data_IF_526621415983
#
_entry.id   IF_526621415983
#
_cell.length_a   1.000
_cell.length_b   1.000
_cell.length_c   1.000
_cell.angle_alpha   90.00
_cell.angle_beta   90.00
_cell.angle_gamma   90.00
#
_symmetry.space_group_name_H-M   'P 1'
#
loop_
_entity.id
_entity.type
_entity.pdbx_description
1 polymer ?
#
# COMPACT_ATOMS: atom_id res chain seq x y z
N UNK A 1 -14.46 -0.10 -11.02
CA UNK A 1 -14.40 -1.20 -10.59
C UNK A 1 -14.16 -1.40 -8.99
N UNK A 2 -12.62 -0.29 -8.44
CA UNK A 2 -12.51 -0.67 -7.69
C UNK A 2 -13.38 -0.47 -6.26
N UNK A 3 -14.40 0.21 -6.46
CA UNK A 3 -15.11 0.43 -5.55
C UNK A 3 -15.80 -0.52 -4.64
N UNK A 4 -16.61 -1.52 -6.07
CA UNK A 4 -17.20 -3.05 -5.97
C UNK A 4 -16.45 -3.61 -5.11
N UNK A 5 -14.95 -3.70 -5.94
CA UNK A 5 -14.20 -4.91 -5.01
C UNK A 5 -13.80 -4.34 -3.36
N UNK A 6 -13.78 -3.32 -3.00
CA UNK A 6 -13.96 -2.83 -1.77
C UNK A 6 -14.96 -3.00 -0.83
N UNK A 7 -15.77 -2.72 -1.30
CA UNK A 7 -17.46 -3.32 -0.67
C UNK A 7 -17.49 -4.99 -0.80
N UNK A 8 -16.73 -5.26 -1.38
CA UNK A 8 -17.23 -7.24 -1.23
C UNK A 8 -15.99 -7.89 -0.60
N UNK A 9 -14.95 -6.79 -0.26
CA UNK A 9 -13.92 -7.42 0.59
C UNK A 9 -14.61 -7.03 2.03
N UNK A 10 -15.38 -6.20 2.38
CA UNK A 10 -15.65 -5.61 3.76
C UNK A 10 -16.69 -6.60 4.11
N UNK A 11 -17.27 -7.38 3.41
CA UNK A 11 -18.51 -8.76 3.86
C UNK A 11 -18.11 -9.66 4.19
N UNK A 12 -18.28 -10.69 5.19
CA UNK A 12 -18.58 -12.04 5.41
C UNK A 12 -19.41 -12.89 5.40
N UNK A 13 -19.54 -14.44 5.04
CA UNK A 13 -18.63 -15.11 4.12
C UNK A 13 -19.65 -15.79 3.50
N UNK A 14 -19.12 -15.44 1.96
CA UNK A 14 -19.32 -16.24 0.95
C UNK A 14 -18.01 -16.38 -0.09
N UNK A 15 -17.31 -17.69 1.24
CA UNK A 15 -16.09 -18.05 0.36
C UNK A 15 -15.41 -18.53 -0.42
N UNK A 16 -16.04 -18.94 -1.42
CA UNK A 16 -15.56 -20.02 -2.75
C UNK A 16 -15.44 -19.09 -3.76
N UNK A 17 -16.25 -18.66 -4.27
CA UNK A 17 -16.06 -17.70 -5.97
C UNK A 17 -15.12 -16.78 -5.77
N UNK A 18 -15.06 -15.76 -4.73
CA UNK A 18 -14.41 -14.46 -4.28
C UNK A 18 -12.76 -15.11 -4.09
N UNK A 19 -12.68 -16.46 -3.41
CA UNK A 19 -11.26 -16.75 -3.31
C UNK A 19 -10.91 -17.52 -4.66
N UNK A 20 -11.47 -17.76 -5.50
CA UNK A 20 -10.96 -18.67 -6.92
C UNK A 20 -10.71 -17.45 -8.29
N UNK A 21 -11.65 -16.10 -7.98
CA UNK A 21 -11.44 -14.97 -8.87
C UNK A 21 -9.96 -13.78 -7.98
N UNK A 22 -9.46 -13.77 -7.09
CA UNK A 22 -8.52 -13.47 -6.42
C UNK A 22 -7.56 -14.36 -7.01
N UNK A 23 -7.60 -15.62 -6.16
CA UNK A 23 -6.48 -16.32 -6.52
C UNK A 23 -5.79 -15.89 -8.00
N UNK A 24 -6.99 -16.19 -9.41
CA UNK A 24 -6.88 -16.14 -10.39
C UNK A 24 -6.55 -14.51 -10.96
N UNK A 25 -6.61 -13.71 -10.64
CA UNK A 25 -6.36 -12.35 -10.73
C UNK A 25 -4.91 -12.30 -9.66
N UNK A 26 -4.43 -12.69 -8.50
CA UNK A 26 -2.95 -12.69 -7.79
C UNK A 26 -2.20 -13.59 -8.87
N UNK A 27 -2.32 -14.74 -9.83
CA UNK A 27 -1.85 -15.03 -10.67
C UNK A 27 -1.37 -14.68 -12.05
N UNK A 28 -1.97 -13.26 -12.51
CA UNK A 28 -2.38 -12.57 -13.63
C UNK A 28 -1.05 -11.74 -13.40
N UNK A 29 0.11 -12.03 -14.01
CA UNK A 29 1.28 -11.03 -14.17
C UNK A 29 0.98 -9.84 -14.74
N UNK A 30 0.44 -9.65 -15.54
CA UNK A 30 -0.54 -7.89 -15.80
C UNK A 30 -1.73 -7.51 -15.17
N UNK A 31 -2.91 -7.92 -14.63
CA UNK A 31 -3.66 -7.03 -13.72
C UNK A 31 -2.98 -6.45 -12.69
N UNK A 32 -1.70 -7.19 -12.25
CA UNK A 32 -0.39 -6.63 -10.68
C UNK A 32 -0.15 -5.63 -11.58
N UNK A 33 1.00 -5.45 -13.25
CA UNK A 33 1.52 -4.48 -13.65
C UNK A 33 0.59 -3.76 -13.55
N UNK A 34 -1.01 -3.76 -13.94
CA UNK A 34 -1.72 -2.85 -14.45
C UNK A 34 -1.96 -2.10 -12.92
N UNK A 35 -2.09 -2.41 -11.96
CA UNK A 35 -2.77 -1.98 -10.90
C UNK A 35 -1.17 -1.08 -10.63
N UNK A 36 -0.27 -1.72 -10.07
CA UNK A 36 0.80 -1.12 -9.99
C UNK A 36 1.03 0.46 -10.50
N UNK A 37 0.66 0.77 -12.10
CA UNK A 37 0.62 1.61 -12.74
C UNK A 37 -0.09 2.91 -12.42
N UNK A 38 -1.55 2.09 -12.05
CA UNK A 38 -2.80 3.21 -12.02
C UNK A 38 -2.30 3.42 -10.39
N UNK A 39 -1.67 2.93 -9.72
CA UNK A 39 -1.38 3.29 -7.83
C UNK A 39 -0.21 4.61 -7.99
N UNK A 40 0.50 4.20 -9.29
CA UNK A 40 1.81 4.71 -9.62
C UNK A 40 1.32 6.30 -10.17
N UNK A 41 0.55 6.17 -11.29
CA UNK A 41 0.23 7.37 -12.12
C UNK A 41 -0.78 8.61 -11.20
N UNK A 42 -1.06 7.86 -9.97
CA UNK A 42 -2.56 8.32 -9.11
C UNK A 42 -2.07 9.90 -8.68
N UNK A 43 -2.68 10.96 -9.15
CA UNK A 43 -2.14 12.21 -8.77
C UNK A 43 -2.94 13.14 -7.99
N UNK A 44 -3.27 13.91 -6.90
CA UNK A 44 -3.74 14.66 -6.38
C UNK A 44 -3.38 16.16 -6.98
N UNK A 45 -4.44 17.20 -6.80
CA UNK A 45 -4.07 18.53 -6.74
C UNK A 45 -3.95 19.28 -5.49
N UNK A 46 -2.63 19.69 -5.31
CA UNK A 46 -2.24 20.54 -3.56
C UNK A 46 -3.01 21.77 -3.69
N UNK A 47 -2.92 22.47 -2.67
CA UNK A 47 -3.51 23.91 -2.90
C UNK A 47 -3.05 24.85 -3.09
N UNK A 48 -1.29 24.73 -3.66
CA UNK A 48 -0.67 25.79 -4.26
C UNK A 48 -1.40 25.31 -5.78
N UNK A 49 -1.86 24.55 -5.84
CA UNK A 49 -2.47 24.30 -7.41
C UNK A 49 -1.75 23.19 -8.58
N UNK A 50 -0.58 22.73 -7.66
CA UNK A 50 0.16 22.33 -8.43
C UNK A 50 0.11 20.59 -8.22
N UNK A 51 0.12 19.49 -8.92
CA UNK A 51 -0.18 18.11 -9.45
C UNK A 51 0.73 17.20 -8.87
N UNK A 52 0.57 16.30 -8.18
CA UNK A 52 1.54 15.90 -7.32
C UNK A 52 0.98 13.84 -7.22
N UNK A 53 1.99 13.26 -7.38
CA UNK A 53 1.57 12.05 -7.46
C UNK A 53 1.21 11.46 -6.00
N UNK A 54 -0.11 10.96 -5.03
CA UNK A 54 0.06 9.84 -4.27
C UNK A 54 0.74 9.58 -3.75
N UNK A 55 1.15 8.73 -4.09
CA UNK A 55 2.72 8.21 -3.36
C UNK A 55 3.26 9.00 -2.98
N UNK A 56 3.72 10.12 -3.64
CA UNK A 56 4.47 10.68 -2.94
C UNK A 56 4.16 11.51 -1.47
N UNK A 57 2.73 11.57 -1.83
CA UNK A 57 2.06 12.24 -0.64
C UNK A 57 2.08 11.74 0.77
N UNK A 58 1.71 10.28 0.29
CA UNK A 58 1.49 9.12 1.37
C UNK A 58 3.02 9.05 2.06
N UNK A 59 4.40 8.79 1.40
CA UNK A 59 5.84 8.57 1.97
C UNK A 59 6.05 9.73 2.61
N UNK A 60 5.63 10.76 2.39
CA UNK A 60 5.63 12.10 3.44
C UNK A 60 4.92 12.10 4.76
N UNK A 61 4.08 11.47 4.86
CA UNK A 61 2.60 11.36 6.04
C UNK A 61 1.77 12.53 5.55
N UNK A 62 2.17 13.55 4.74
CA UNK A 62 1.06 14.69 4.26
C UNK A 62 -0.30 14.02 4.26
N UNK A 63 -1.38 14.77 5.19
CA UNK A 63 -2.42 15.12 4.98
C UNK A 63 -3.06 15.00 4.22
N UNK A 64 -3.98 14.66 3.54
CA UNK A 64 -4.89 13.90 2.01
C UNK A 64 -6.48 14.12 2.01
N UNK A 65 -6.84 14.68 0.94
CA UNK A 65 -8.43 14.87 1.10
C UNK A 65 -9.28 13.23 1.33
N UNK A 66 -10.39 13.61 2.00
CA UNK A 66 -10.55 11.90 2.34
C UNK A 66 -11.19 11.08 0.78
N UNK A 67 -11.76 12.21 0.06
CA UNK A 67 -11.83 11.35 -1.66
C UNK A 67 -10.31 10.95 -2.36
N UNK A 68 -9.23 11.22 -2.07
CA UNK A 68 -7.89 10.27 -2.28
C UNK A 68 -7.53 9.77 -1.73
N UNK A 69 -7.67 9.58 -0.33
CA UNK A 69 -7.65 8.69 0.44
C UNK A 69 -8.28 7.46 0.32
N UNK A 70 -9.81 7.79 -0.27
CA UNK A 70 -10.86 6.48 -0.42
C UNK A 70 -10.28 5.80 -1.52
N UNK A 71 -9.86 6.54 -2.64
CA UNK A 71 -9.56 6.16 -3.97
C UNK A 71 -8.19 4.93 -4.12
N UNK A 72 -6.67 5.55 -3.29
CA UNK A 72 -5.89 4.91 -3.28
C UNK A 72 -5.74 3.78 -1.94
N UNK A 73 -6.58 3.80 -1.39
CA UNK A 73 -6.36 2.98 0.08
C UNK A 73 -6.47 1.83 -0.36
N UNK A 74 -7.52 1.40 -1.12
CA UNK A 74 -8.25 -0.22 -1.85
C UNK A 74 -7.83 -0.24 -2.98
N UNK A 75 -7.22 0.47 -3.94
CA UNK A 75 -6.07 -0.04 -4.93
C UNK A 75 -4.33 -0.82 -4.18
N UNK A 76 -3.94 0.24 -3.28
CA UNK A 76 -3.19 -0.49 -2.55
C UNK A 76 -3.25 -1.60 -1.93
N UNK A 77 -4.32 -1.41 -1.06
CA UNK A 77 -4.21 -2.75 -0.65
C UNK A 77 -4.36 -4.31 -1.42
N UNK A 78 -5.40 -4.00 -2.27
CA UNK A 78 -5.43 -5.09 -3.26
C UNK A 78 -4.41 -5.40 -4.26
N UNK A 79 -3.42 -4.47 -4.57
CA UNK A 79 -1.83 -4.80 -4.94
C UNK A 79 -1.14 -5.74 -4.62
N UNK A 80 -0.76 -5.27 -2.70
CA UNK A 80 -0.13 -5.24 -1.95
C UNK A 80 -0.44 -7.26 -1.57
N UNK A 81 -1.79 -7.27 -1.46
CA UNK A 81 -2.25 -8.24 -0.96
C UNK A 81 -2.19 -9.51 -2.17
N UNK A 82 -2.37 -9.06 -3.04
CA UNK A 82 -2.82 -10.13 -4.56
C UNK A 82 -0.84 -9.99 -4.56
N UNK A 83 -0.08 -9.38 -4.60
CA UNK A 83 1.38 -9.76 -4.74
C UNK A 83 1.81 -10.53 -3.74
N UNK A 84 1.55 -10.40 -2.52
CA UNK A 84 1.89 -10.86 -1.49
C UNK A 84 1.60 -12.28 -1.87
N UNK A 85 0.47 -12.64 -2.20
CA UNK A 85 -0.56 -14.04 -2.53
C UNK A 85 0.46 -15.31 -3.70
N UNK A 86 0.86 -13.85 -4.51
CA UNK A 86 1.34 -14.49 -5.53
C UNK A 86 2.81 -14.67 -5.49
N UNK A 87 3.50 -13.84 -4.34
CA UNK A 87 4.99 -14.32 -4.03
C UNK A 87 5.28 -15.48 -2.77
N UNK A 88 4.20 -15.72 -2.27
CA UNK A 88 4.07 -17.38 -1.53
C UNK A 88 4.48 -18.31 -2.89
N UNK A 89 3.95 -18.43 -3.99
CA UNK A 89 3.96 -19.27 -5.01
C UNK A 89 4.76 -19.36 -6.05
N UNK A 90 5.38 -17.91 -5.78
CA UNK A 90 6.79 -18.08 -6.70
C UNK A 90 8.15 -18.64 -6.21
N UNK A 91 8.83 -19.03 -6.79
CA UNK A 91 9.59 -20.15 -6.19
C UNK A 91 11.47 -18.84 -6.35
N UNK A 92 12.40 -19.16 -5.70
CA UNK A 92 13.90 -18.41 -5.80
C UNK A 92 14.04 -18.21 -7.26
N UNK A 93 14.27 -18.96 -7.98
CA UNK A 93 14.96 -19.40 -9.20
C UNK A 93 13.69 -18.41 -9.82
N UNK A 94 12.72 -18.58 -10.17
CA UNK A 94 11.84 -17.58 -10.82
C UNK A 94 11.35 -16.49 -10.84
N UNK A 95 11.56 -16.04 -9.74
CA UNK A 95 11.95 -14.54 -8.74
C UNK A 95 13.43 -14.02 -8.99
N UNK A 96 14.37 -14.60 -9.05
CA UNK A 96 15.36 -14.23 -10.10
C UNK A 96 15.46 -14.08 -11.19
N UNK A 97 14.67 -14.84 -12.22
CA UNK A 97 14.78 -15.14 -13.31
C UNK A 97 16.20 -15.71 -14.01
N UNK A 98 16.25 -17.04 -13.12
CA UNK A 98 17.08 -17.96 -13.23
C UNK A 98 16.66 -19.02 -14.60
N UNK A 99 17.19 -18.56 -15.93
CA UNK A 99 16.67 -19.66 -16.83
C UNK A 99 16.63 -21.58 -15.79
N UNK A 100 15.77 -21.69 -16.19
CA UNK A 100 15.30 -23.16 -15.89
C UNK A 100 15.68 -23.45 -17.07
N UNK A 101 16.47 -24.47 -17.36
CA UNK A 101 16.83 -25.22 -18.73
C UNK A 101 16.00 -26.08 -18.87
N UNK A 102 14.74 -26.40 -19.23
CA UNK A 102 13.74 -26.60 -19.73
C UNK A 102 14.22 -26.44 -20.94
N UNK A 103 14.41 -27.27 -22.65
CA UNK A 103 14.97 -27.82 -23.21
C UNK A 103 13.26 -26.92 -24.40
N UNK A 104 13.02 -25.91 -24.79
CA UNK A 104 11.46 -26.02 -25.77
C UNK A 104 10.83 -25.39 -25.29
N UNK A 105 10.35 -24.58 -24.36
CA UNK A 105 9.79 -23.95 -23.42
C UNK A 105 9.55 -22.71 -23.08
N UNK A 106 9.59 -21.71 -23.82
CA UNK A 106 9.36 -20.11 -22.80
C UNK A 106 7.85 -20.02 -21.92
N UNK A 107 8.57 -20.57 -20.97
CA UNK A 107 7.69 -20.55 -19.79
C UNK A 107 7.67 -18.85 -19.62
N UNK A 108 6.45 -18.56 -19.47
CA UNK A 108 5.56 -17.07 -19.23
C UNK A 108 5.87 -17.12 -17.96
N UNK A 109 6.74 -16.51 -17.91
CA UNK A 109 7.23 -16.30 -16.36
C UNK A 109 6.02 -15.75 -15.48
N UNK A 110 5.26 -16.18 -13.96
CA UNK A 110 4.84 -16.02 -13.44
C UNK A 110 5.10 -14.75 -12.62
N UNK A 111 6.35 -13.92 -12.77
CA UNK A 111 6.89 -13.27 -11.50
C UNK A 111 6.63 -11.88 -12.78
N UNK A 112 5.70 -10.62 -12.15
CA UNK A 112 5.29 -9.29 -12.68
C UNK A 112 6.42 -8.63 -13.24
N UNK A 113 6.97 -8.77 -12.37
CA UNK A 113 8.29 -7.28 -12.23
C UNK A 113 9.75 -7.95 -12.65
N UNK A 114 10.55 -7.04 -13.20
CA UNK A 114 11.92 -7.39 -13.35
C UNK A 114 12.68 -6.83 -11.93
N UNK A 115 13.83 -7.41 -11.76
CA UNK A 115 14.44 -7.46 -10.39
C UNK A 115 15.07 -5.66 -10.43
N UNK A 116 14.71 -5.00 -11.49
CA UNK A 116 14.81 -3.28 -11.09
C UNK A 116 13.35 -2.86 -11.06
N UNK A 117 12.68 -3.01 -11.78
CA UNK A 117 11.51 -2.97 -10.76
C UNK A 117 11.05 -3.01 -9.48
N UNK A 118 11.37 -4.22 -9.18
CA UNK A 118 11.13 -4.69 -7.88
C UNK A 118 12.03 -3.49 -6.61
N UNK A 119 13.16 -3.45 -7.38
CA UNK A 119 13.55 -2.70 -6.57
C UNK A 119 13.28 -0.91 -6.20
N UNK A 120 12.80 -0.63 -7.19
CA UNK A 120 12.13 0.72 -7.35
C UNK A 120 10.75 0.85 -6.41
N UNK A 121 10.22 -0.43 -6.71
CA UNK A 121 9.22 -0.90 -5.94
C UNK A 121 9.06 -1.06 -4.35
N UNK A 122 9.66 -1.92 -4.24
CA UNK A 122 9.69 -1.96 -2.70
C UNK A 122 10.22 -0.79 -1.76
N UNK A 123 11.32 0.16 -2.65
CA UNK A 123 11.50 1.73 -2.14
C UNK A 123 10.52 2.20 -2.14
N UNK A 124 9.21 2.14 -2.86
CA UNK A 124 8.04 2.69 -2.62
C UNK A 124 7.12 2.49 -1.71
N UNK A 125 7.56 1.14 -1.43
CA UNK A 125 6.21 0.73 -0.71
C UNK A 125 7.29 0.64 0.83
N UNK A 126 8.38 0.91 1.13
CA UNK A 126 9.06 1.26 2.63
C UNK A 126 8.94 2.45 2.81
N UNK A 127 8.88 3.23 1.88
CA UNK A 127 8.91 4.59 2.28
C UNK A 127 7.54 5.07 2.60
N UNK A 128 6.30 4.26 1.83
CA UNK A 128 4.90 4.53 1.96
C UNK A 128 4.55 4.07 3.76
N UNK A 129 5.31 3.10 4.25
CA UNK A 129 4.94 2.12 4.80
C UNK A 129 4.69 3.38 6.74
N UNK A 130 6.17 3.86 5.95
CA UNK A 130 6.78 5.06 7.04
C UNK A 130 6.01 6.29 6.83
N UNK A 131 5.34 7.04 5.79
CA UNK A 131 4.17 7.80 6.03
C UNK A 131 3.10 7.32 6.44
N UNK A 132 2.73 6.29 6.13
CA UNK A 132 1.25 5.31 6.42
C UNK A 132 1.65 5.49 7.93
N UNK A 133 2.16 5.11 8.91
CA UNK A 133 2.46 5.66 10.48
C UNK A 133 2.30 6.97 10.60
N UNK A 134 2.31 7.90 10.24
CA UNK A 134 2.25 9.24 10.25
C UNK A 134 1.07 9.36 9.86
N UNK A 135 0.34 9.09 9.02
CA UNK A 135 -0.72 9.46 8.57
C UNK A 135 -1.78 8.60 9.93
N UNK A 136 -1.57 7.34 10.37
CA UNK A 136 -2.44 6.67 10.71
C UNK A 136 -2.05 7.00 12.37
N UNK A 137 -0.99 7.35 13.32
CA UNK A 137 -0.81 8.24 14.26
C UNK A 137 -0.13 9.98 13.40
N UNK A 138 -1.41 10.52 13.30
CA UNK A 138 -0.76 11.77 13.06
C UNK A 138 -0.38 12.12 14.94
N UNK A 139 0.58 12.92 14.67
CA UNK A 139 1.47 13.17 16.08
C UNK A 139 0.30 13.68 17.17
N UNK A 140 0.50 12.49 18.34
CA UNK A 140 -0.37 12.91 19.57
C UNK A 140 0.13 14.04 20.00
N UNK A 141 0.00 15.45 19.84
CA UNK A 141 -0.46 16.55 20.43
C UNK A 141 -1.48 16.72 21.58
N UNK A 142 -1.39 15.95 22.56
CA UNK A 142 -2.88 15.99 23.24
C UNK A 142 -3.55 17.69 23.26
N UNK A 143 -2.28 18.50 23.55
CA UNK A 143 -2.67 19.61 23.23
C UNK A 143 -3.43 20.46 22.17
N UNK A 144 -3.46 20.33 21.32
CA UNK A 144 -3.87 20.92 19.99
C UNK A 144 -5.11 19.87 20.13
N UNK A 145 -5.51 18.71 19.93
CA UNK A 145 -7.07 18.33 20.15
C UNK A 145 -7.97 18.38 21.44
N UNK A 146 -7.09 18.79 22.45
CA UNK A 146 -7.93 19.48 23.69
C UNK A 146 -8.23 20.81 23.16
N UNK A 147 -7.67 21.56 22.74
CA UNK A 147 -7.71 23.20 22.59
C UNK A 147 -8.85 23.31 21.52
N UNK A 148 -8.94 22.49 20.34
CA UNK A 148 -9.40 22.24 19.29
C UNK A 148 -10.97 21.69 19.65
N UNK A 149 -11.01 20.12 20.52
CA UNK A 149 -12.35 20.06 21.49
C UNK A 149 -12.93 20.77 21.92
N UNK A 150 -12.41 21.82 23.08
CA UNK A 150 -12.65 22.93 23.43
C UNK A 150 -13.48 23.91 22.86
N UNK A 151 -12.67 24.56 21.84
CA UNK A 151 -13.10 25.64 20.48
C UNK A 151 -14.61 24.96 20.20
N UNK A 152 -14.50 23.50 20.01
CA UNK A 152 -16.23 23.55 19.07
C UNK A 152 -17.18 23.02 19.95
N UNK A 153 -16.49 22.66 21.29
CA UNK A 153 -17.73 22.21 22.05
C UNK A 153 -18.32 23.80 22.48
N UNK A 154 -17.33 25.11 22.60
CA UNK A 154 -17.95 26.37 23.29
C UNK A 154 -18.93 26.90 21.89
N UNK A 155 -19.07 26.38 20.90
CA UNK A 155 -20.22 26.53 19.51
C UNK A 155 -21.15 25.73 19.52
N UNK A 156 -21.51 24.74 20.48
CA UNK A 156 -22.54 24.04 20.81
C UNK A 156 -22.86 23.13 19.64
N UNK A 157 -21.70 22.59 18.70
CA UNK A 157 -22.09 21.49 17.40
C UNK A 157 -22.07 20.44 18.24
N UNK A 158 -23.17 19.69 17.35
CA UNK A 158 -23.22 18.35 17.70
C UNK A 158 -22.61 17.35 17.05
N UNK A 159 -21.92 17.53 15.71
CA UNK A 159 -21.22 16.96 14.88
C UNK A 159 -20.19 16.42 15.61
N UNK A 160 -20.01 16.44 16.81
CA UNK A 160 -18.63 15.57 17.80
C UNK A 160 -18.42 14.30 17.25
N UNK A 161 -19.75 13.44 17.25
CA UNK A 161 -19.45 11.81 17.48
C UNK A 161 -19.58 11.36 16.08
N UNK A 162 -20.13 12.22 14.83
CA UNK A 162 -19.83 11.65 13.46
C UNK A 162 -18.68 11.84 12.59
N UNK A 163 -18.06 13.03 13.23
CA UNK A 163 -16.63 13.68 12.94
C UNK A 163 -15.78 12.59 13.44
N UNK A 164 -15.63 12.13 15.02
CA UNK A 164 -15.22 11.51 15.60
C UNK A 164 -15.20 9.72 14.94
N UNK A 165 -16.07 9.13 14.54
CA UNK A 165 -16.43 8.47 13.92
C UNK A 165 -15.81 8.15 12.66
N UNK A 166 -15.89 9.39 11.71
CA UNK A 166 -15.26 9.05 10.43
C UNK A 166 -13.86 8.92 10.78
N UNK A 167 -12.87 9.81 11.11
CA UNK A 167 -11.25 10.07 11.80
C UNK A 167 -11.14 8.55 12.35
N UNK A 168 -12.17 8.08 13.12
CA UNK A 168 -11.48 6.44 13.29
C UNK A 168 -11.51 5.41 12.40
N UNK A 169 -12.52 6.02 11.58
CA UNK A 169 -13.17 4.80 10.09
C UNK A 169 -11.70 5.05 9.52
N UNK A 170 -10.97 5.92 9.12
CA UNK A 170 -10.08 6.06 8.53
C UNK A 170 -8.41 6.02 8.86
N UNK A 171 -8.46 6.36 10.07
CA UNK A 171 -7.12 5.30 10.83
C UNK A 171 -7.41 3.99 11.22
N UNK A 172 -8.40 3.28 10.85
CA UNK A 172 -8.50 1.68 10.74
C UNK A 172 -8.32 1.49 9.29
N UNK A 173 -8.42 2.01 8.36
CA UNK A 173 -8.16 1.92 7.10
C UNK A 173 -6.97 1.87 6.78
N UNK A 174 -5.63 3.07 7.52
CA UNK A 174 -4.52 3.48 7.19
C UNK A 174 -3.63 2.04 7.79
N UNK A 175 -4.58 1.73 8.99
CA UNK A 175 -3.80 0.68 9.73
C UNK A 175 -3.66 -0.56 9.51
N UNK A 176 -5.13 -0.75 8.19
CA UNK A 176 -5.01 -1.91 7.82
C UNK A 176 -4.05 -1.94 6.36
N UNK A 177 -4.30 -1.09 5.81
CA UNK A 177 -3.15 -0.76 4.99
C UNK A 177 -1.83 -1.02 5.17
N UNK A 178 -1.01 -0.45 6.52
CA UNK A 178 -0.05 -0.87 7.04
C UNK A 178 0.95 -2.12 7.07
N UNK A 179 -0.88 -2.81 7.87
CA UNK A 179 -0.50 -4.47 7.73
C UNK A 179 0.25 -5.44 6.38
N UNK A 180 -0.91 -5.03 5.63
CA UNK A 180 -0.46 -5.71 4.35
C UNK A 180 0.16 -5.31 3.88
N UNK A 181 1.08 -3.92 3.25
CA UNK A 181 2.06 -3.44 3.05
C UNK A 181 3.55 -4.25 3.63
N UNK A 182 3.31 -3.88 4.92
CA UNK A 182 4.41 -4.17 5.91
C UNK A 182 4.86 -5.14 5.78
N UNK A 183 3.80 -6.31 5.60
CA UNK A 183 4.06 -7.94 5.21
C UNK A 183 4.56 -8.49 4.06
N UNK A 184 4.07 -7.57 2.95
CA UNK A 184 4.58 -7.47 1.12
C UNK A 184 5.76 -7.27 1.10
N UNK A 185 6.72 -6.21 2.24
CA UNK A 185 7.89 -5.38 2.21
C UNK A 185 8.66 -6.57 3.23
N UNK A 186 8.24 -7.10 3.73
CA UNK A 186 9.05 -8.59 5.03
C UNK A 186 9.49 -9.36 4.18
N UNK A 187 8.31 -10.09 3.17
CA UNK A 187 8.52 -10.86 1.87
C UNK A 187 9.67 -10.54 0.88
N UNK A 188 9.62 -9.51 0.72
CA UNK A 188 10.75 -8.89 -0.59
C UNK A 188 11.99 -8.83 0.40
N UNK A 189 11.91 -8.23 1.25
CA UNK A 189 13.54 -8.05 2.01
C UNK A 189 14.31 -9.60 2.43
N UNK A 190 13.04 -10.93 2.62
CA UNK A 190 13.39 -12.18 2.86
C UNK A 190 14.10 -12.66 1.59
N UNK A 191 13.42 -12.28 0.39
CA UNK A 191 14.10 -12.89 -0.64
C UNK A 191 15.33 -11.97 -0.50
N UNK A 192 15.44 -10.99 -0.65
CA UNK A 192 16.96 -10.36 -0.87
C UNK A 192 17.82 -10.46 0.08
N UNK A 193 17.48 -10.89 1.22
CA UNK A 193 18.23 -11.58 2.65
C UNK A 193 18.56 -12.69 1.65
N UNK A 194 18.77 -13.53 0.96
CA UNK A 194 18.59 -14.84 0.32
C UNK A 194 19.69 -14.90 -0.88
N UNK A 195 19.20 -13.94 -1.76
CA UNK A 195 20.51 -13.10 -2.73
C UNK A 195 19.81 -11.77 -2.93
N UNK A 196 21.05 -11.67 -2.66
CA UNK A 196 21.01 -9.75 -2.89
C UNK A 196 20.41 -9.10 -4.24
N UNK A 197 19.81 -8.50 -4.33
CA UNK A 197 18.97 -7.89 -5.55
C UNK A 197 19.32 -6.15 -5.54
N UNK A 198 18.63 -6.11 -4.34
CA UNK A 198 18.60 -4.52 -4.18
C UNK A 198 19.71 -4.01 -3.46
N UNK A 199 20.36 -2.31 -4.14
CA UNK A 199 21.47 -2.11 -3.53
C UNK A 199 21.89 -1.87 -1.78
N UNK A 200 23.22 -1.26 -1.38
CA UNK A 200 23.31 -1.26 -0.75
C UNK A 200 22.55 -0.17 0.31
N UNK A 201 22.13 -0.24 1.48
CA UNK A 201 21.40 0.63 2.46
C UNK A 201 20.17 0.82 1.69
N UNK A 202 19.64 -0.51 1.08
CA UNK A 202 17.94 0.03 0.54
C UNK A 202 16.85 0.10 1.15
N UNK A 203 17.42 -1.54 2.44
CA UNK A 203 16.00 -1.48 3.62
C UNK A 203 15.91 -0.15 4.43
N UNK A 204 17.25 0.34 4.58
CA UNK A 204 17.21 1.70 5.15
C UNK A 204 16.60 3.21 5.21
N UNK A 205 15.75 3.60 5.27
CA UNK A 205 15.06 5.04 4.91
C UNK A 205 16.24 5.84 5.59
N UNK A 206 16.43 6.93 4.84
CA UNK A 206 17.35 8.11 5.09
C UNK A 206 16.35 9.19 5.55
N UNK A 207 15.29 8.63 6.05
CA UNK A 207 14.30 10.12 6.64
C UNK A 207 14.19 9.77 8.38
N UNK A 208 15.31 8.82 8.41
CA UNK A 208 14.89 8.52 10.35
C UNK A 208 16.89 8.25 10.53
N UNK A 209 17.24 9.05 10.01
CA UNK A 209 18.68 9.25 10.30
C UNK A 209 18.48 9.42 12.08
N UNK A 210 18.40 8.44 13.00
CA UNK A 210 19.03 8.47 15.05
C UNK A 210 19.79 9.41 14.85
N UNK A 211 20.36 10.53 15.20
CA UNK A 211 20.92 10.56 15.76
C UNK A 211 21.07 11.41 17.04
#
# INVERSE_FOLDING_TARGET
MASICHTFILQPPMIVPKVRLLYSLAFNARFLRHLWCLISEMKTRMITGSMVPLLQVISRGSPMSLEDSSRIIPLFYLFSSLFSHSLISIHDNEFFGDPIEVVGQRQSSMMPFTLEELVTLSRCLRDACLGIIKLAYPETKPEVREEYIAAFKSIGVTTNTEMQQCIQTEQKRWIQLFKVITNLVKMLKSRDTRRNFCPPDHWLSLQENIR
#
